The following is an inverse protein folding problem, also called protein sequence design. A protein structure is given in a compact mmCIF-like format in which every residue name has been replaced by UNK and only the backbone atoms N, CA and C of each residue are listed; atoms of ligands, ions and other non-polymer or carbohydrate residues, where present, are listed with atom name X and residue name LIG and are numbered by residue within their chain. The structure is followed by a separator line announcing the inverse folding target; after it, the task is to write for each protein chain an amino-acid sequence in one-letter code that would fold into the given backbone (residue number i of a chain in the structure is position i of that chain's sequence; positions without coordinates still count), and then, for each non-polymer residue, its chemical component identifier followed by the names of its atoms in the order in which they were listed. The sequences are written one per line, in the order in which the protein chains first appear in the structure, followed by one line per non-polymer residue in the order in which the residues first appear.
data_IF_417665037875
#
_entry.id   IF_417665037875
#
_cell.length_a   1.000
_cell.length_b   1.000
_cell.length_c   1.000
_cell.angle_alpha   90.00
_cell.angle_beta   90.00
_cell.angle_gamma   90.00
#
_symmetry.space_group_name_H-M   'P 1'
#
loop_
_entity.id
_entity.type
_entity.pdbx_description
1 polymer ?
#
# COMPACT_ATOMS: atom_id res chain seq x y z
N UNK A 1 -35.33 13.80 -39.67
CA UNK A 1 -33.80 14.64 -39.12
C UNK A 1 -33.86 14.39 -38.04
N UNK A 2 -32.66 13.68 -37.03
CA UNK A 2 -32.62 13.87 -35.68
C UNK A 2 -31.63 14.58 -35.41
N UNK A 3 -31.81 15.62 -34.71
CA UNK A 3 -30.94 17.03 -34.34
C UNK A 3 -30.60 16.47 -32.32
N UNK A 4 -30.08 15.72 -32.63
CA UNK A 4 -29.17 15.77 -31.25
C UNK A 4 -28.07 16.09 -30.93
N UNK A 5 -28.17 17.30 -30.73
CA UNK A 5 -26.63 17.93 -30.06
C UNK A 5 -25.61 16.90 -29.90
N UNK A 6 -23.93 16.88 -30.54
CA UNK A 6 -23.26 16.06 -29.86
C UNK A 6 -23.08 16.43 -28.50
N UNK A 7 -22.65 15.22 -27.93
CA UNK A 7 -22.22 15.76 -26.78
C UNK A 7 -20.85 16.54 -26.71
N UNK A 8 -20.64 17.20 -25.79
CA UNK A 8 -19.22 18.33 -25.72
C UNK A 8 -18.51 17.23 -24.92
N UNK A 9 -17.10 16.75 -25.24
CA UNK A 9 -16.07 16.43 -24.70
C UNK A 9 -15.26 17.30 -24.29
N UNK A 10 -15.29 17.62 -22.66
CA UNK A 10 -13.70 18.47 -22.47
C UNK A 10 -12.37 17.53 -21.71
N UNK A 11 -11.53 18.08 -22.17
CA UNK A 11 -10.05 17.40 -21.50
C UNK A 11 -10.10 17.23 -20.08
N UNK A 12 -9.57 16.10 -19.82
CA UNK A 12 -8.84 15.66 -18.83
C UNK A 12 -7.85 16.74 -18.16
N UNK A 13 -8.39 17.39 -17.23
CA UNK A 13 -7.38 18.26 -16.46
C UNK A 13 -6.05 17.43 -15.95
N UNK A 14 -4.85 17.80 -15.86
CA UNK A 14 -3.80 17.56 -15.18
C UNK A 14 -3.96 18.21 -13.52
N UNK A 15 -3.80 17.29 -12.67
CA UNK A 15 -3.79 17.73 -11.16
C UNK A 15 -2.77 17.88 -10.32
N UNK A 16 -2.56 18.74 -10.22
CA UNK A 16 -1.70 19.14 -9.56
C UNK A 16 -0.81 18.32 -7.86
N UNK A 17 0.22 18.01 -7.99
CA UNK A 17 0.33 17.12 -6.55
C UNK A 17 -0.29 17.87 -5.22
N UNK A 18 -1.02 17.03 -4.51
CA UNK A 18 -1.33 17.45 -3.13
C UNK A 18 -0.73 18.05 -2.09
N UNK A 19 -1.02 18.95 -1.34
CA UNK A 19 -0.20 20.11 -0.44
C UNK A 19 0.28 18.85 0.30
N UNK A 20 1.69 19.27 0.87
CA UNK A 20 2.20 18.14 1.92
C UNK A 20 1.71 18.89 3.24
N UNK A 21 1.05 19.75 3.65
CA UNK A 21 0.61 20.09 4.84
C UNK A 21 -0.54 18.94 5.01
N UNK A 22 -0.54 18.51 6.45
CA UNK A 22 -1.84 18.03 6.72
C UNK A 22 -2.87 19.19 6.98
N UNK A 23 -3.83 18.50 6.48
CA UNK A 23 -5.41 19.31 7.11
C UNK A 23 -5.64 20.19 8.38
N UNK A 24 -6.28 21.03 9.00
CA UNK A 24 -6.60 21.74 9.60
C UNK A 24 -7.25 20.19 11.23
N UNK A 25 -6.38 20.05 12.21
CA UNK A 25 -7.01 19.27 13.15
C UNK A 25 -6.40 17.88 12.56
N UNK A 26 -5.35 17.47 11.78
CA UNK A 26 -4.70 16.45 11.06
C UNK A 26 -3.10 17.14 11.98
N UNK A 27 -2.70 15.62 12.30
CA UNK A 27 -0.86 15.76 12.45
C UNK A 27 -0.57 14.61 11.74
N UNK A 28 0.84 14.86 11.04
CA UNK A 28 1.23 14.12 10.24
C UNK A 28 1.87 12.66 11.23
N UNK A 29 1.31 11.32 10.82
CA UNK A 29 1.87 10.62 11.93
C UNK A 29 2.62 9.20 10.77
N UNK A 30 4.40 9.19 11.17
CA UNK A 30 4.59 8.31 10.58
C UNK A 30 4.76 7.01 11.43
N UNK A 31 4.42 6.01 11.29
CA UNK A 31 4.04 4.39 11.75
C UNK A 31 5.64 3.73 11.13
N UNK A 32 6.61 2.98 11.47
CA UNK A 32 7.56 2.37 11.46
C UNK A 32 7.74 1.21 11.74
N UNK A 33 7.70 0.43 11.69
CA UNK A 33 7.98 -1.65 12.30
C UNK A 33 9.23 -2.13 10.88
N UNK A 34 9.74 -3.13 12.02
CA UNK A 34 10.61 -4.24 11.39
C UNK A 34 10.18 -5.18 11.48
N UNK A 35 11.01 -6.32 11.14
CA UNK A 35 11.04 -7.75 11.13
C UNK A 35 12.25 -7.75 10.42
N UNK A 36 12.77 -9.65 11.34
CA UNK A 36 13.43 -10.24 10.83
C UNK A 36 13.48 -11.62 10.51
N UNK A 37 12.86 -11.69 9.01
CA UNK A 37 12.21 -12.75 7.80
C UNK A 37 13.46 -13.89 8.04
N UNK A 38 13.16 -14.69 8.40
CA UNK A 38 13.60 -16.35 8.10
C UNK A 38 14.05 -17.15 6.17
N UNK A 39 14.17 -16.10 5.37
CA UNK A 39 13.95 -16.61 4.07
C UNK A 39 14.53 -15.19 3.44
N UNK A 40 15.28 -15.60 1.95
CA UNK A 40 16.31 -14.90 1.32
C UNK A 40 15.55 -14.08 0.67
N UNK A 41 16.49 -12.89 1.01
CA UNK A 41 15.72 -11.31 0.18
C UNK A 41 14.67 -11.77 -1.61
N UNK A 42 15.35 -12.19 -2.14
CA UNK A 42 14.36 -12.93 -3.43
C UNK A 42 13.08 -13.22 -3.27
N UNK A 43 12.93 -13.98 -2.64
CA UNK A 43 11.63 -14.78 -1.44
C UNK A 43 10.71 -13.93 -0.93
N UNK A 44 11.46 -13.61 -0.10
CA UNK A 44 10.89 -11.64 0.81
C UNK A 44 9.80 -10.50 -0.14
N UNK A 45 10.69 -10.52 -1.59
CA UNK A 45 10.78 -9.43 -2.61
C UNK A 45 9.70 -9.95 -3.54
N UNK A 46 9.60 -11.67 -4.32
CA UNK A 46 8.51 -11.75 -4.82
C UNK A 46 7.37 -12.16 -3.81
N UNK A 47 6.77 -12.36 -3.14
CA UNK A 47 5.79 -12.37 -2.29
C UNK A 47 5.72 -11.01 -1.94
N UNK A 48 6.42 -10.21 -1.23
CA UNK A 48 5.61 -8.33 -1.59
C UNK A 48 5.29 -8.21 -2.91
N UNK A 49 6.16 -8.05 -3.81
CA UNK A 49 5.42 -7.78 -5.12
C UNK A 49 4.60 -8.75 -5.79
N UNK A 50 4.35 -9.99 -5.33
CA UNK A 50 2.87 -11.00 -5.74
C UNK A 50 1.84 -10.41 -5.52
N UNK A 51 0.84 -10.02 -6.59
CA UNK A 51 -0.48 -9.08 -6.78
C UNK A 51 -1.34 -10.13 -5.75
N UNK A 52 -1.67 -12.02 -5.86
CA UNK A 52 -1.75 -12.61 -5.39
C UNK A 52 -2.14 -13.21 -3.73
N UNK A 53 -0.83 -12.51 -2.99
CA UNK A 53 -0.55 -11.81 -2.22
C UNK A 53 -1.31 -11.01 -1.01
N UNK A 54 -2.06 -10.16 -2.24
CA UNK A 54 -3.37 -9.47 -1.60
C UNK A 54 -4.78 -9.71 -2.35
N UNK A 55 -4.92 -9.95 -3.39
CA UNK A 55 -6.03 -10.58 -3.90
C UNK A 55 -6.64 -11.89 -3.40
N UNK A 56 -5.69 -12.67 -3.32
CA UNK A 56 -6.15 -14.43 -2.95
C UNK A 56 -6.70 -14.25 -1.62
N UNK A 57 -7.99 -14.80 -0.72
CA UNK A 57 -7.89 -15.07 0.19
C UNK A 57 -9.11 -14.00 0.82
N UNK A 58 -9.36 -12.82 0.21
CA UNK A 58 -10.15 -11.84 0.84
C UNK A 58 -11.73 -12.10 0.84
N UNK A 59 -12.63 -12.03 1.65
CA UNK A 59 -13.54 -12.46 1.83
C UNK A 59 -14.64 -10.89 1.77
N UNK A 60 -15.48 -11.61 0.84
CA UNK A 60 -16.31 -10.55 0.56
C UNK A 60 -16.72 -9.41 1.90
N UNK A 61 -16.50 -7.78 2.10
CA UNK A 61 -17.01 -7.36 0.54
C UNK A 61 -15.50 -6.49 0.22
N UNK A 62 -14.15 -7.26 1.03
CA UNK A 62 -13.29 -6.52 1.23
C UNK A 62 -12.52 -7.13 -0.58
N UNK A 63 -11.98 -5.93 -1.21
CA UNK A 63 -11.41 -6.46 -3.27
C UNK A 63 -10.01 -5.91 -2.56
N UNK A 64 -9.18 -6.34 -3.50
CA UNK A 64 -7.77 -5.42 -4.11
C UNK A 64 -7.86 -5.65 -5.71
N UNK A 65 -7.91 -4.73 -6.19
CA UNK A 65 -7.61 -4.77 -7.74
C UNK A 65 -6.64 -3.63 -8.12
N UNK A 66 -5.69 -3.93 -8.97
CA UNK A 66 -4.87 -3.37 -10.15
C UNK A 66 -5.16 -2.94 -11.41
N UNK A 67 -5.00 -1.45 -12.01
CA UNK A 67 -5.34 -1.30 -13.25
C UNK A 67 -3.89 -0.74 -13.81
N UNK A 68 -3.95 -0.95 -15.12
CA UNK A 68 -2.70 -0.79 -16.08
C UNK A 68 -2.51 0.59 -16.00
N UNK A 69 -0.68 0.51 -15.88
CA UNK A 69 -0.22 1.97 -16.15
C UNK A 69 -0.13 2.25 -17.77
N UNK A 70 0.20 3.51 -17.49
CA UNK A 70 0.21 4.49 -19.47
C UNK A 70 1.22 3.29 -20.37
N UNK A 71 2.06 2.43 -19.49
CA UNK A 71 3.52 1.63 -20.61
C UNK A 71 1.99 -0.08 -20.69
N UNK A 72 1.56 0.02 -20.14
CA UNK A 72 0.73 -1.07 -20.37
C UNK A 72 0.79 -2.31 -19.30
N UNK A 73 1.44 -2.18 -18.35
CA UNK A 73 2.47 -3.07 -17.20
C UNK A 73 0.63 -2.87 -16.00
N UNK A 74 0.58 -4.21 -15.56
CA UNK A 74 -0.03 -4.36 -14.44
C UNK A 74 0.70 -5.38 -13.11
N UNK A 75 0.09 -5.88 -12.01
CA UNK A 75 0.77 -5.85 -10.63
C UNK A 75 1.49 -5.42 -10.11
N UNK A 76 2.64 -5.33 -10.08
CA UNK A 76 3.61 -4.80 -9.18
C UNK A 76 4.48 -3.79 -10.42
N UNK A 77 4.21 -2.63 -10.88
CA UNK A 77 5.05 -1.85 -11.65
C UNK A 77 4.41 -0.54 -10.98
N UNK A 78 5.81 0.55 -11.72
CA UNK A 78 5.85 1.68 -11.27
C UNK A 78 4.81 2.52 -12.24
N UNK A 79 3.66 3.38 -11.27
CA UNK A 79 2.71 3.49 -11.83
C UNK A 79 1.64 2.78 -12.08
N UNK A 80 1.24 1.47 -11.81
CA UNK A 80 0.25 0.78 -11.94
C UNK A 80 -0.52 1.42 -10.58
N UNK A 81 -1.79 1.72 -10.54
CA UNK A 81 -3.06 1.99 -10.08
C UNK A 81 -3.45 0.65 -9.28
N UNK A 82 -3.59 0.74 -7.57
CA UNK A 82 -4.30 -0.23 -7.00
C UNK A 82 -5.40 0.82 -6.36
N UNK A 83 -5.89 -0.14 -6.16
CA UNK A 83 -7.37 0.13 -4.80
C UNK A 83 -7.47 -1.15 -3.80
N UNK A 84 -7.35 -0.92 -2.43
CA UNK A 84 -8.09 -2.07 -1.56
C UNK A 84 -9.16 -1.02 -0.73
N UNK A 85 -10.39 -1.65 -0.84
CA UNK A 85 -11.56 -1.29 -0.32
C UNK A 85 -11.81 -2.10 0.13
N UNK A 86 -13.20 -1.98 0.67
CA UNK A 86 -14.15 -2.60 2.15
C UNK A 86 -14.60 -1.59 3.07
N UNK A 87 -15.52 -2.18 3.82
CA UNK A 87 -16.30 -1.77 4.95
C UNK A 87 -14.55 -0.60 5.67
N UNK A 88 -15.55 0.34 6.01
CA UNK A 88 -14.95 1.32 6.50
C UNK A 88 -13.33 1.55 5.90
N UNK A 89 -12.74 1.06 5.14
CA UNK A 89 -12.06 1.41 3.89
C UNK A 89 -11.79 1.67 2.66
N UNK A 90 -11.10 2.57 1.78
CA UNK A 90 -10.94 2.90 0.88
C UNK A 90 -9.11 3.05 0.64
N UNK A 91 -8.71 2.25 0.01
CA UNK A 91 -6.81 2.74 0.05
C UNK A 91 -6.42 2.52 -1.44
N UNK A 92 -7.27 3.62 -2.38
CA UNK A 92 -6.63 4.11 -3.82
C UNK A 92 -5.33 4.54 -3.87
N UNK A 93 -4.57 4.04 -4.61
CA UNK A 93 -2.99 4.81 -5.03
C UNK A 93 -2.70 4.16 -6.25
N UNK A 94 -1.39 4.88 -6.36
CA UNK A 94 -0.25 4.26 -7.34
C UNK A 94 0.75 3.95 -6.63
N UNK A 95 1.54 2.73 -7.25
CA UNK A 95 3.17 2.27 -6.84
C UNK A 95 3.84 3.08 -7.40
N UNK A 96 4.33 3.52 -6.75
CA UNK A 96 5.78 4.98 -6.57
C UNK A 96 7.09 4.23 -7.20
N UNK A 97 8.11 4.50 -6.63
CA UNK A 97 9.40 3.76 -7.08
C UNK A 97 9.53 2.33 -6.67
N UNK A 98 10.08 1.56 -7.30
CA UNK A 98 10.29 -0.06 -6.98
C UNK A 98 11.92 -0.23 -7.37
N UNK A 99 12.52 -0.33 -6.49
CA UNK A 99 13.85 -0.94 -6.79
C UNK A 99 14.14 -2.37 -6.50
N UNK A 100 14.14 -3.12 -7.44
CA UNK A 100 14.44 -4.94 -7.56
C UNK A 100 14.94 -5.28 -5.74
N UNK A 101 14.49 -5.78 -5.37
CA UNK A 101 14.83 -6.66 -3.99
C UNK A 101 15.43 -5.11 -3.18
N UNK A 102 15.30 -4.16 -2.94
CA UNK A 102 15.46 -3.17 -2.16
C UNK A 102 14.50 -2.78 -1.18
N UNK A 103 13.74 -1.72 -2.81
CA UNK A 103 12.11 -1.05 -2.15
C UNK A 103 11.29 -0.47 -2.98
N UNK A 104 10.51 -0.92 -2.45
CA UNK A 104 8.92 -0.16 -3.31
C UNK A 104 8.22 0.40 -2.20
N UNK A 105 7.25 1.71 -2.88
CA UNK A 105 6.48 2.82 -2.37
C UNK A 105 5.24 2.42 -2.96
N UNK A 106 4.04 2.62 -2.18
CA UNK A 106 2.71 2.68 -2.58
C UNK A 106 2.38 4.46 -2.14
N UNK A 107 1.58 5.08 -3.19
CA UNK A 107 1.37 6.33 -2.83
C UNK A 107 -0.15 6.59 -3.14
N UNK A 108 -0.70 6.76 -2.00
CA UNK A 108 -2.27 6.90 -1.48
C UNK A 108 -2.73 8.27 -2.46
N UNK A 109 -3.81 8.46 -2.81
CA UNK A 109 -4.85 9.38 -3.35
C UNK A 109 -5.12 10.04 -2.04
N UNK A 110 -5.97 11.12 -2.06
CA UNK A 110 -6.56 11.93 -1.28
C UNK A 110 -7.84 11.49 -0.75
N UNK A 111 -8.65 10.89 -1.83
CA UNK A 111 -9.57 9.86 -1.24
C UNK A 111 -9.34 8.20 -0.31
N UNK A 112 -7.91 8.26 0.01
CA UNK A 112 -7.74 7.34 0.97
C UNK A 112 -8.21 7.39 2.79
N UNK A 113 -9.06 6.44 3.04
CA UNK A 113 -8.69 6.38 4.68
C UNK A 113 -8.57 5.38 5.04
N UNK A 114 -8.65 5.15 6.27
CA UNK A 114 -8.58 4.01 7.51
C UNK A 114 -10.24 4.55 8.11
N UNK A 115 -11.11 3.44 8.72
CA UNK A 115 -12.00 4.28 9.50
C UNK A 115 -12.95 5.12 8.84
N UNK A 116 -12.23 6.30 8.68
CA UNK A 116 -13.12 7.30 7.42
C UNK A 116 -12.07 8.42 7.55
N UNK A 117 -12.69 9.17 6.32
CA UNK A 117 -11.91 10.14 5.81
C UNK A 117 -11.56 11.98 7.27
N UNK A 118 -12.58 11.72 8.22
CA UNK A 118 -12.67 12.36 9.05
C UNK A 118 -11.41 12.37 10.33
N UNK A 119 -11.06 10.92 10.26
CA UNK A 119 -9.95 10.34 11.47
C UNK A 119 -8.78 10.17 10.57
N UNK A 120 -8.87 8.93 9.81
CA UNK A 120 -7.24 8.47 9.39
C UNK A 120 -7.82 8.40 7.55
N UNK A 121 -6.06 9.53 6.80
CA UNK A 121 -5.96 9.44 5.99
C UNK A 121 -4.45 8.84 5.36
N UNK A 122 -4.08 7.35 5.05
CA UNK A 122 -2.91 7.31 4.56
C UNK A 122 -2.50 8.13 3.42
N UNK A 123 -1.13 8.31 3.40
CA UNK A 123 -0.69 9.39 2.29
C UNK A 123 0.27 8.31 1.56
N UNK A 124 1.49 7.16 2.27
CA UNK A 124 2.52 6.06 1.65
C UNK A 124 2.54 5.29 2.18
N UNK A 125 2.80 3.96 1.87
CA UNK A 125 3.23 3.24 2.42
C UNK A 125 4.82 2.89 1.78
N UNK A 126 5.80 2.37 2.02
CA UNK A 126 6.97 2.34 2.13
C UNK A 126 7.70 0.93 2.54
N UNK A 127 8.34 -0.23 1.92
CA UNK A 127 9.09 -1.36 2.27
C UNK A 127 10.41 -1.08 2.01
N UNK A 128 11.29 -1.63 2.62
CA UNK A 128 12.51 -1.76 2.12
C UNK A 128 13.20 -3.17 2.66
N UNK A 129 14.10 -3.54 2.23
CA UNK A 129 14.82 -5.16 2.35
C UNK A 129 16.15 -4.91 2.29
N UNK A 130 16.51 -5.01 3.66
CA UNK A 130 18.07 -5.21 3.66
C UNK A 130 18.71 -7.04 3.60
N UNK A 131 19.82 -7.16 3.97
CA UNK A 131 19.91 -8.44 4.33
C UNK A 131 19.81 -8.95 6.13
N UNK A 132 19.34 -10.12 6.51
CA UNK A 132 19.03 -10.33 7.97
C UNK A 132 20.36 -10.47 8.78
N UNK A 133 20.57 -10.81 10.12
CA UNK A 133 21.78 -10.71 10.71
C UNK A 133 22.72 -12.14 10.53
N UNK A 134 22.04 -12.98 10.17
CA UNK A 134 22.06 -14.55 9.56
C UNK A 134 21.80 -14.40 8.46
N UNK A 135 22.82 -15.35 8.03
CA UNK A 135 22.49 -16.05 6.61
C UNK A 135 21.31 -16.01 5.91
N UNK A 136 21.03 -16.37 5.02
CA UNK A 136 19.65 -16.26 4.40
C UNK A 136 18.46 -15.70 5.26
N UNK A 137 18.79 -14.67 6.09
CA UNK A 137 17.82 -13.99 6.51
C UNK A 137 17.33 -12.66 5.59
N UNK A 138 16.50 -12.11 5.67
CA UNK A 138 16.04 -10.50 5.60
C UNK A 138 15.73 -10.01 6.48
N UNK A 139 16.25 -8.35 6.65
CA UNK A 139 15.42 -7.54 7.21
C UNK A 139 14.43 -6.71 6.63
N UNK A 140 13.06 -6.45 7.12
CA UNK A 140 12.08 -6.18 6.57
C UNK A 140 11.63 -4.60 7.05
N UNK A 141 11.89 -3.49 6.72
CA UNK A 141 11.14 -2.33 7.06
C UNK A 141 10.06 -1.95 6.76
N UNK A 142 8.76 -1.52 7.68
CA UNK A 142 7.85 -0.97 6.95
C UNK A 142 7.94 0.34 7.33
N UNK A 143 7.58 1.77 6.85
CA UNK A 143 6.80 2.57 7.07
C UNK A 143 5.39 3.23 6.16
N UNK A 144 4.46 3.47 7.42
CA UNK A 144 3.32 3.82 6.69
C UNK A 144 2.77 5.61 7.09
N UNK A 145 2.81 6.14 6.26
CA UNK A 145 2.83 7.39 6.89
C UNK A 145 1.35 7.78 6.32
N UNK A 146 0.61 8.61 7.68
CA UNK A 146 -0.49 8.70 7.14
C UNK A 146 -1.19 10.38 8.12
N UNK A 147 -2.03 10.94 7.49
CA UNK A 147 -2.50 12.23 8.32
C UNK A 147 -3.54 11.69 9.31
N UNK A 148 -3.67 11.72 10.53
CA UNK A 148 -4.12 11.54 11.24
C UNK A 148 -4.88 12.24 12.16
N UNK A 149 -6.07 12.38 12.85
CA UNK A 149 -6.90 13.03 13.57
C UNK A 149 -6.30 13.01 14.65
N UNK A 150 -6.32 14.27 15.26
CA UNK A 150 -5.20 14.83 16.70
C UNK A 150 -5.88 14.11 17.79
N UNK A 151 -7.02 13.90 17.99
CA UNK A 151 -7.69 13.01 19.29
C UNK A 151 -7.77 11.87 19.46
N UNK A 152 -7.28 11.03 17.90
CA UNK A 152 -7.40 9.77 17.36
C UNK A 152 -5.87 9.07 17.27
N UNK A 153 -4.87 9.80 17.83
CA UNK A 153 -3.86 9.04 17.25
C UNK A 153 -3.49 8.29 18.16
N UNK A 154 -3.74 8.56 19.21
CA UNK A 154 -3.37 7.16 20.07
C UNK A 154 -4.17 5.85 19.66
N UNK A 155 -5.67 6.04 19.29
CA UNK A 155 -5.77 5.04 18.56
C UNK A 155 -4.94 4.00 17.17
N UNK A 156 -5.16 4.96 16.70
CA UNK A 156 -4.36 5.12 15.77
C UNK A 156 -3.07 3.91 15.67
N UNK A 157 -2.23 4.54 16.68
CA UNK A 157 -1.33 4.02 16.71
C UNK A 157 -1.10 2.64 17.14
N UNK A 158 -2.21 2.29 18.35
CA UNK A 158 -2.37 1.01 19.29
C UNK A 158 -2.91 -0.05 17.73
N UNK A 159 -3.89 0.53 16.84
CA UNK A 159 -4.67 -0.27 15.59
C UNK A 159 -3.41 -0.41 14.61
N UNK A 160 -2.05 0.27 14.16
CA UNK A 160 -1.17 0.02 13.50
C UNK A 160 -0.17 -0.56 14.02
N UNK A 161 -0.20 -0.96 15.42
CA UNK A 161 1.13 -1.66 16.20
C UNK A 161 0.20 -3.04 15.89
N UNK A 162 -0.99 -3.43 15.86
CA UNK A 162 -1.66 -4.35 16.15
C UNK A 162 -1.98 -5.28 14.63
N UNK A 163 -2.29 -4.43 13.90
CA UNK A 163 -2.15 -5.10 12.46
C UNK A 163 -0.49 -5.34 12.03
N UNK A 164 0.04 -4.18 12.46
CA UNK A 164 1.76 -4.59 11.18
C UNK A 164 2.18 -5.72 11.73
N UNK A 165 2.07 -5.86 12.92
CA UNK A 165 2.91 -7.18 14.28
C UNK A 165 2.32 -8.75 13.44
N UNK A 166 1.54 -8.74 12.60
CA UNK A 166 1.20 -9.89 11.70
C UNK A 166 1.82 -10.27 10.88
N UNK A 167 2.04 -8.99 10.28
CA UNK A 167 2.30 -8.90 8.66
C UNK A 167 3.84 -9.65 8.39
N UNK A 168 4.89 -9.48 9.10
CA UNK A 168 5.49 -10.43 9.23
C UNK A 168 5.55 -12.06 9.42
N UNK A 169 4.70 -12.44 10.56
CA UNK A 169 4.20 -13.77 10.63
C UNK A 169 3.81 -14.24 9.01
N UNK A 170 2.62 -13.52 8.26
CA UNK A 170 2.23 -14.24 7.10
C UNK A 170 3.08 -14.06 5.83
N UNK A 171 4.29 -13.32 6.21
CA UNK A 171 5.06 -13.62 5.14
C UNK A 171 6.19 -14.93 5.52
N UNK A 172 6.38 -15.01 6.33
CA UNK A 172 7.00 -16.28 7.03
C UNK A 172 6.12 -17.74 6.40
N UNK A 173 4.72 -17.74 6.77
CA UNK A 173 3.96 -18.91 7.01
C UNK A 173 4.05 -19.48 5.06
N UNK A 174 3.44 -18.08 4.22
CA UNK A 174 3.19 -18.05 3.01
C UNK A 174 4.51 -18.38 2.04
N UNK A 175 5.71 -18.02 2.40
CA UNK A 175 6.85 -18.53 1.65
C UNK A 175 7.08 -19.66 2.14
N UNK A 176 7.24 -20.64 0.87
CA UNK A 176 7.19 -22.26 1.45
C UNK A 176 9.05 -22.39 1.83
N UNK A 177 8.99 -23.58 3.00
CA UNK A 177 10.34 -23.77 3.06
C UNK A 177 10.88 -24.61 2.13
N UNK A 178 11.97 -24.28 1.50
CA UNK A 178 13.19 -24.86 0.29
C UNK A 178 13.53 -25.65 0.84
N UNK A 179 13.24 -26.62 1.82
CA UNK A 179 13.85 -27.98 2.47
C UNK A 179 12.86 -29.10 1.91
N UNK A 180 12.00 -28.54 1.64
CA UNK A 180 10.73 -29.68 0.79
C UNK A 180 10.55 -29.83 -1.19
N UNK A 181 11.56 -29.33 -1.53
CA UNK A 181 11.86 -29.77 -3.11
C UNK A 181 12.88 -30.66 -3.20
#
# INVERSE_FOLDING_TARGET
MDNTPARKAAPIMSVAPFPPAPPAGFVRHEYQRRWEIGRARSAVWQWLCDPSTFTDGQIPPFRVEFLTNAAGETGFAEGVYNAHVGPFMSFSGVLGEIEPERYRDLQYFYGSYAISHALFRPTRLQFWLEDGNARGTTMMQLQLTADVRRRAERVWVKSMDLFWRRFGRWCERDIPNSWLR
#
